data_IF_353288986270
#
_entry.id   IF_353288986270
#
_cell.length_a   1.000
_cell.length_b   1.000
_cell.length_c   1.000
_cell.angle_alpha   90.00
_cell.angle_beta   90.00
_cell.angle_gamma   90.00
#
_symmetry.space_group_name_H-M   'P 1'
#
loop_
_entity.id
_entity.type
_entity.pdbx_description
1 polymer ?
#
# COMPACT_ATOMS: atom_id res chain seq x y z
N UNK A 1 -62.70 -32.11 14.18
CA UNK A 1 -62.44 -30.92 15.59
C UNK A 1 -61.08 -31.39 16.12
N UNK A 2 -60.34 -30.86 15.76
CA UNK A 2 -58.56 -31.04 16.35
C UNK A 2 -58.60 -30.50 18.22
N UNK A 3 -58.43 -30.71 19.06
CA UNK A 3 -58.53 -29.95 19.93
C UNK A 3 -57.50 -28.67 20.06
N UNK A 4 -57.99 -27.67 21.11
CA UNK A 4 -57.65 -26.47 20.86
C UNK A 4 -55.78 -26.30 21.99
N UNK A 5 -55.36 -27.57 22.17
CA UNK A 5 -54.39 -27.74 22.76
C UNK A 5 -53.06 -27.76 21.43
N UNK A 6 -53.21 -28.34 20.74
CA UNK A 6 -52.05 -28.86 19.29
C UNK A 6 -52.19 -27.23 18.38
N UNK A 7 -53.39 -26.45 18.61
CA UNK A 7 -52.96 -25.23 17.85
C UNK A 7 -52.02 -24.65 18.42
N UNK A 8 -52.07 -24.69 19.79
CA UNK A 8 -51.14 -23.37 20.20
C UNK A 8 -49.72 -24.07 20.69
N UNK A 9 -49.27 -25.15 20.18
CA UNK A 9 -48.20 -25.49 20.07
C UNK A 9 -47.73 -25.55 18.71
N UNK A 10 -48.34 -25.45 18.04
CA UNK A 10 -48.10 -25.16 16.43
C UNK A 10 -47.71 -23.54 16.47
N UNK A 11 -48.25 -22.90 16.77
CA UNK A 11 -48.43 -21.09 17.06
C UNK A 11 -46.87 -20.63 17.90
N UNK A 12 -46.91 -21.54 18.28
CA UNK A 12 -45.23 -21.22 19.15
C UNK A 12 -44.07 -22.04 18.50
N UNK A 13 -44.33 -23.00 17.86
CA UNK A 13 -43.66 -23.71 17.20
C UNK A 13 -43.05 -22.45 15.70
N UNK A 14 -44.33 -21.96 15.23
CA UNK A 14 -43.83 -20.91 14.10
C UNK A 14 -43.78 -19.71 14.91
N UNK A 15 -43.19 -19.43 15.75
CA UNK A 15 -42.74 -18.00 16.49
C UNK A 15 -41.63 -18.53 16.69
N UNK A 16 -40.88 -19.35 16.86
CA UNK A 16 -39.60 -19.47 17.26
C UNK A 16 -38.52 -20.04 15.80
N UNK A 17 -39.45 -20.28 14.88
CA UNK A 17 -38.81 -20.34 13.42
C UNK A 17 -38.49 -19.18 12.81
N UNK A 18 -39.61 -17.69 12.77
CA UNK A 18 -39.38 -16.28 12.57
C UNK A 18 -38.55 -15.50 13.29
N UNK A 19 -37.50 -15.99 14.20
CA UNK A 19 -36.85 -15.43 15.34
C UNK A 19 -35.36 -15.91 15.22
N UNK A 20 -35.39 -17.04 13.86
CA UNK A 20 -33.92 -17.46 13.51
C UNK A 20 -33.49 -16.85 12.01
N UNK A 21 -34.25 -15.90 11.37
CA UNK A 21 -34.36 -15.31 10.29
C UNK A 21 -33.80 -13.64 10.31
N UNK A 22 -32.68 -13.49 11.85
CA UNK A 22 -31.30 -12.63 11.50
C UNK A 22 -30.47 -13.32 10.59
N UNK A 23 -30.51 -13.50 9.71
CA UNK A 23 -29.43 -14.13 9.09
C UNK A 23 -28.24 -12.74 8.99
N UNK A 24 -27.19 -13.25 9.57
CA UNK A 24 -26.12 -11.97 9.36
C UNK A 24 -26.18 -12.47 7.44
N UNK A 25 -26.82 -11.42 6.69
CA UNK A 25 -26.24 -11.49 5.65
C UNK A 25 -24.35 -11.38 5.56
N UNK A 26 -24.07 -11.89 4.61
CA UNK A 26 -22.34 -11.83 4.52
C UNK A 26 -22.04 -10.41 4.14
N UNK A 27 -21.49 -9.50 5.01
CA UNK A 27 -21.40 -8.42 4.90
C UNK A 27 -20.62 -8.62 3.83
N UNK A 28 -20.55 -7.58 2.55
CA UNK A 28 -19.45 -7.84 1.56
C UNK A 28 -17.87 -7.90 2.00
N UNK A 29 -17.14 -8.49 1.47
CA UNK A 29 -15.77 -8.11 1.78
C UNK A 29 -15.44 -7.07 1.45
N UNK A 30 -14.84 -6.38 2.02
CA UNK A 30 -14.08 -5.08 2.05
C UNK A 30 -13.13 -5.03 0.51
N UNK A 31 -13.60 -4.77 -0.65
CA UNK A 31 -12.78 -4.28 -1.70
C UNK A 31 -11.55 -4.13 -1.78
N UNK A 32 -10.57 -4.54 -2.73
CA UNK A 32 -9.04 -4.13 -2.45
C UNK A 32 -8.48 -3.43 -4.05
N UNK A 33 -8.20 -2.42 -3.03
CA UNK A 33 -7.71 -1.62 -4.68
C UNK A 33 -6.46 -1.37 -4.48
N UNK A 34 -5.47 -0.28 -5.73
CA UNK A 34 -4.44 -0.08 -5.84
C UNK A 34 -3.88 0.94 -6.15
N UNK A 35 -3.31 2.00 -5.61
CA UNK A 35 -2.19 3.37 -6.64
C UNK A 35 -1.41 2.84 -6.95
N UNK A 36 -1.17 3.10 -8.55
CA UNK A 36 -0.08 3.16 -9.13
C UNK A 36 0.43 4.96 -9.38
N UNK A 37 1.79 5.05 -8.62
CA UNK A 37 2.35 6.45 -8.07
C UNK A 37 3.16 7.06 -8.57
N UNK A 38 4.03 6.37 -9.51
CA UNK A 38 5.35 6.01 -10.52
C UNK A 38 4.88 6.97 -11.73
N UNK A 39 5.49 8.10 -11.72
CA UNK A 39 5.39 9.22 -12.67
C UNK A 39 5.97 8.78 -14.20
N UNK A 40 6.94 7.86 -14.05
CA UNK A 40 7.09 7.20 -15.30
C UNK A 40 7.35 5.33 -15.33
N UNK A 41 6.67 4.98 -15.83
CA UNK A 41 6.64 3.50 -15.87
C UNK A 41 7.88 2.56 -16.61
N UNK A 42 7.75 1.42 -15.96
CA UNK A 42 9.64 0.87 -16.80
C UNK A 42 8.87 -0.96 -16.72
N UNK A 43 9.84 -1.42 -17.46
CA UNK A 43 9.23 -2.88 -17.63
C UNK A 43 8.68 -3.86 -16.34
N UNK A 44 9.42 -3.59 -14.62
CA UNK A 44 8.77 -3.87 -13.79
C UNK A 44 7.62 -3.64 -13.70
N UNK A 45 6.60 -2.88 -13.83
CA UNK A 45 5.26 -2.71 -13.71
C UNK A 45 4.51 -3.49 -14.53
N UNK A 46 4.69 -4.31 -15.89
CA UNK A 46 4.31 -5.48 -15.88
C UNK A 46 4.56 -6.72 -15.17
N UNK A 47 5.32 -6.62 -14.78
CA UNK A 47 5.35 -8.25 -13.61
C UNK A 47 4.55 -7.56 -12.14
N UNK A 48 4.50 -6.60 -11.72
CA UNK A 48 3.97 -5.64 -10.57
C UNK A 48 2.47 -5.80 -11.08
N UNK A 49 2.00 -5.80 -11.85
CA UNK A 49 0.56 -5.38 -12.83
C UNK A 49 -0.07 -7.02 -12.55
N UNK A 50 0.95 -7.57 -13.29
CA UNK A 50 0.51 -9.43 -13.49
C UNK A 50 0.19 -9.80 -11.98
N UNK A 51 1.73 -9.78 -10.97
CA UNK A 51 1.57 -10.15 -9.80
C UNK A 51 0.26 -9.95 -8.96
N UNK A 52 -0.33 -8.80 -9.06
CA UNK A 52 -1.55 -7.97 -8.24
C UNK A 52 -2.84 -7.97 -8.82
N UNK A 53 -2.63 -8.74 -9.94
CA UNK A 53 -4.26 -8.89 -10.36
C UNK A 53 -4.87 -9.78 -9.84
N UNK A 54 -4.90 -11.07 -9.10
CA UNK A 54 -5.51 -11.57 -8.29
C UNK A 54 -6.26 -11.22 -6.83
N UNK A 55 -5.65 -10.21 -6.72
CA UNK A 55 -5.79 -9.52 -5.26
C UNK A 55 -6.48 -8.29 -5.27
N UNK A 56 -6.10 -7.63 -6.60
CA UNK A 56 -6.88 -6.03 -6.82
C UNK A 56 -7.54 -5.82 -7.51
N UNK A 57 -9.00 -5.49 -7.18
CA UNK A 57 -10.11 -5.41 -8.44
C UNK A 57 -9.76 -4.12 -9.35
N UNK A 58 -8.91 -3.11 -8.68
CA UNK A 58 -8.80 -1.57 -9.09
C UNK A 58 -7.78 -0.96 -9.01
N UNK A 59 -7.28 -0.58 -10.43
CA UNK A 59 -6.14 0.22 -10.38
C UNK A 59 -6.47 1.99 -10.21
N UNK A 60 -6.00 2.47 -9.96
CA UNK A 60 -5.78 4.27 -9.36
C UNK A 60 -4.48 5.17 -9.96
N UNK A 61 -4.15 5.38 -10.98
CA UNK A 61 -3.16 5.43 -11.70
C UNK A 61 -3.25 6.86 -11.91
N UNK A 62 -2.26 7.70 -11.06
CA UNK A 62 -1.29 9.12 -11.21
C UNK A 62 -1.63 9.26 -12.73
N UNK A 63 -1.92 10.09 -13.22
CA UNK A 63 -2.17 10.63 -14.80
C UNK A 63 -1.48 12.02 -15.08
N UNK A 64 -1.98 12.49 -14.24
CA UNK A 64 -1.57 14.16 -14.11
C UNK A 64 -1.36 14.65 -12.85
N UNK A 65 -0.60 15.94 -12.78
CA UNK A 65 -0.37 16.42 -11.60
C UNK A 65 -0.28 18.06 -12.19
N UNK A 66 -0.59 18.80 -11.23
CA UNK A 66 -0.06 20.42 -10.99
C UNK A 66 0.56 21.07 -9.86
N UNK A 67 1.38 21.79 -10.40
CA UNK A 67 2.70 22.07 -9.39
C UNK A 67 2.66 23.19 -9.16
N UNK A 68 2.79 24.36 -8.09
CA UNK A 68 2.61 25.36 -8.00
C UNK A 68 3.85 26.37 -8.87
N UNK A 69 4.79 25.64 -9.03
CA UNK A 69 5.80 26.43 -10.07
C UNK A 69 6.09 25.63 -11.45
N UNK A 70 5.92 24.40 -11.87
CA UNK A 70 6.32 23.95 -12.46
C UNK A 70 5.29 23.61 -13.70
N UNK A 71 3.94 24.32 -13.43
CA UNK A 71 2.61 23.83 -13.62
C UNK A 71 2.22 22.59 -14.16
N UNK A 72 1.77 22.06 -15.08
CA UNK A 72 1.08 21.03 -15.11
C UNK A 72 2.32 19.63 -15.84
N UNK A 73 2.00 18.53 -15.48
CA UNK A 73 3.24 17.43 -15.74
C UNK A 73 2.11 15.99 -15.96
N UNK A 74 2.35 15.58 -16.85
CA UNK A 74 1.38 14.09 -17.23
C UNK A 74 2.65 12.92 -16.96
N UNK A 75 2.21 12.25 -16.31
CA UNK A 75 2.46 10.84 -15.98
C UNK A 75 2.83 10.11 -17.52
N UNK A 76 3.81 9.59 -17.57
CA UNK A 76 4.33 8.26 -18.73
C UNK A 76 4.11 7.24 -18.39
N UNK A 77 2.78 6.90 -18.60
CA UNK A 77 2.02 5.67 -18.52
C UNK A 77 2.13 4.95 -19.54
N UNK A 78 2.37 3.44 -19.71
CA UNK A 78 1.93 2.25 -20.65
C UNK A 78 0.85 2.00 -20.65
N UNK A 79 0.52 2.60 -21.98
CA UNK A 79 -1.45 2.35 -22.25
C UNK A 79 -1.48 1.09 -22.65
N UNK A 80 -0.72 0.78 -23.47
CA UNK A 80 -0.81 -0.99 -23.48
C UNK A 80 -0.48 -2.09 -22.50
N UNK A 81 0.40 -1.79 -21.44
CA UNK A 81 -0.08 -2.82 -20.23
C UNK A 81 -1.52 -2.42 -19.60
N UNK A 82 -1.55 -1.29 -19.30
CA UNK A 82 -3.08 -0.94 -18.91
C UNK A 82 -4.39 -1.90 -19.74
N UNK A 83 -4.04 -1.75 -20.79
CA UNK A 83 -4.59 -2.23 -21.74
C UNK A 83 -4.98 -3.71 -21.46
N UNK A 84 -3.87 -4.49 -21.77
CA UNK A 84 -3.53 -6.11 -21.01
C UNK A 84 -3.65 -5.98 -19.92
N UNK A 85 -3.72 -5.93 -19.16
CA UNK A 85 -4.23 -5.72 -17.27
C UNK A 85 -5.85 -6.00 -17.20
N UNK A 86 -6.48 -5.08 -17.77
CA UNK A 86 -8.22 -5.34 -18.19
C UNK A 86 -8.73 -5.23 -16.64
N UNK A 87 -8.33 -4.54 -16.12
CA UNK A 87 -8.51 -3.97 -14.54
C UNK A 87 -9.46 -2.40 -14.82
N UNK A 88 -10.38 -2.66 -14.18
CA UNK A 88 -11.08 -0.96 -13.79
C UNK A 88 -9.82 -0.05 -13.27
N UNK A 89 -9.86 1.23 -14.35
CA UNK A 89 -8.96 2.53 -14.06
C UNK A 89 -9.45 3.04 -13.55
N UNK A 90 -8.97 4.01 -12.56
CA UNK A 90 -9.02 5.24 -12.28
C UNK A 90 -8.08 6.40 -12.40
N UNK A 91 -8.63 7.21 -13.14
CA UNK A 91 -7.72 8.48 -13.30
C UNK A 91 -7.40 9.33 -12.08
N UNK A 92 -6.38 9.19 -11.72
CA UNK A 92 -5.71 10.29 -10.64
C UNK A 92 -5.80 11.59 -10.89
N UNK A 93 -5.96 12.64 -10.78
CA UNK A 93 -5.53 14.15 -10.92
C UNK A 93 -4.75 15.03 -10.34
N UNK A 94 -3.67 14.98 -9.10
CA UNK A 94 -3.12 15.40 -8.81
C UNK A 94 -3.07 17.34 -8.51
N UNK A 95 -3.55 17.98 -7.74
CA UNK A 95 -3.63 19.15 -7.88
C UNK A 95 -2.76 19.41 -6.14
N UNK A 96 -1.79 20.07 -6.28
CA UNK A 96 -0.32 20.39 -5.00
C UNK A 96 -1.24 21.18 -4.00
N UNK A 97 -1.19 20.54 -3.05
CA UNK A 97 -1.91 21.30 -1.76
C UNK A 97 -1.56 23.15 -1.35
N UNK A 98 -0.11 23.25 -2.26
CA UNK A 98 0.64 24.06 -2.38
C UNK A 98 0.13 25.23 -3.23
N UNK A 99 -0.62 24.74 -4.05
CA UNK A 99 -1.32 25.51 -5.12
C UNK A 99 -1.56 27.00 -4.67
N UNK A 100 -1.26 27.79 -5.02
CA UNK A 100 -1.88 29.48 -4.33
C UNK A 100 -3.57 29.31 -4.49
N UNK A 101 -3.86 29.25 -6.22
CA UNK A 101 -5.56 29.20 -6.28
C UNK A 101 -5.81 27.86 -7.49
N UNK A 102 -6.84 27.45 -7.41
CA UNK A 102 -7.59 26.72 -7.89
C UNK A 102 -8.05 27.02 -9.23
N UNK A 103 -7.38 27.69 -10.06
CA UNK A 103 -7.72 28.09 -11.56
C UNK A 103 -8.88 26.77 -12.31
N UNK A 104 -10.04 27.02 -11.87
CA UNK A 104 -10.94 25.42 -12.13
C UNK A 104 -11.25 25.81 -13.38
N UNK A 105 -10.83 26.81 -14.62
CA UNK A 105 -11.10 26.68 -15.77
C UNK A 105 -9.76 25.56 -16.64
N UNK A 106 -8.90 26.08 -16.35
CA UNK A 106 -7.65 25.19 -16.48
C UNK A 106 -7.65 23.85 -15.91
N UNK A 107 -8.19 24.00 -14.48
CA UNK A 107 -8.27 22.61 -14.27
C UNK A 107 -9.01 21.47 -14.82
N UNK A 108 -10.60 21.78 -15.36
CA UNK A 108 -11.14 21.44 -15.88
C UNK A 108 -10.94 20.88 -17.43
N UNK A 109 -10.10 21.95 -18.27
CA UNK A 109 -9.69 21.53 -19.71
C UNK A 109 -8.51 20.41 -19.74
N UNK A 110 -7.75 20.37 -18.40
CA UNK A 110 -6.64 19.62 -18.16
C UNK A 110 -7.47 18.25 -18.26
N UNK A 111 -8.34 17.96 -17.51
CA UNK A 111 -8.92 16.67 -17.00
C UNK A 111 -9.87 16.46 -18.12
N UNK A 112 -10.50 17.57 -19.37
CA UNK A 112 -11.23 16.88 -20.09
C UNK A 112 -10.37 16.26 -20.88
N UNK A 113 -8.76 17.41 -21.47
CA UNK A 113 -8.52 16.38 -22.07
C UNK A 113 -7.10 15.53 -22.09
N UNK A 114 -6.94 14.82 -20.62
CA UNK A 114 -6.50 13.90 -20.23
C UNK A 114 -7.48 12.23 -20.75
N UNK A 115 -8.77 12.92 -20.64
CA UNK A 115 -9.82 11.71 -20.82
C UNK A 115 -9.67 11.82 -22.86
N UNK A 116 -9.77 12.30 -23.70
CA UNK A 116 -9.35 12.51 -24.20
C UNK A 116 -8.48 11.75 -24.95
N UNK A 117 -6.87 12.56 -24.38
CA UNK A 117 -6.12 11.74 -24.49
C UNK A 117 -5.58 9.74 -24.18
N UNK A 118 -6.44 9.87 -23.32
CA UNK A 118 -6.65 8.01 -23.10
C UNK A 118 -7.11 7.45 -23.91
N UNK A 119 -8.77 7.96 -24.13
CA UNK A 119 -8.86 7.62 -24.90
C UNK A 119 -8.53 7.10 -26.18
N UNK A 120 -7.79 8.35 -26.97
CA UNK A 120 -7.29 8.06 -28.30
C UNK A 120 -6.38 7.20 -28.13
N UNK A 121 -5.85 6.69 -26.84
CA UNK A 121 -4.97 5.48 -26.44
C UNK A 121 -5.31 4.43 -26.65
N UNK A 122 -6.78 4.15 -26.65
CA UNK A 122 -7.73 3.02 -26.60
C UNK A 122 -7.78 2.56 -24.86
N UNK A 123 -7.97 3.41 -23.79
CA UNK A 123 -8.18 3.69 -22.29
C UNK A 123 -9.06 3.94 -22.24
N UNK A 124 -10.57 3.06 -21.21
CA UNK A 124 -11.49 4.04 -20.53
C UNK A 124 -11.66 4.09 -19.25
N UNK A 125 -11.31 5.05 -18.92
CA UNK A 125 -11.53 4.87 -17.26
C UNK A 125 -13.13 5.02 -16.60
N UNK A 126 -12.39 3.87 -15.53
CA UNK A 126 -14.15 3.76 -15.03
C UNK A 126 -14.36 4.84 -13.78
N UNK A 127 -13.46 5.66 -13.82
CA UNK A 127 -13.66 6.79 -12.98
C UNK A 127 -12.81 7.88 -13.08
N UNK A 128 -12.56 9.51 -12.36
CA UNK A 128 -11.81 10.16 -12.01
C UNK A 128 -11.79 10.09 -10.68
N UNK A 129 -10.57 10.49 -10.07
CA UNK A 129 -10.14 10.85 -8.76
C UNK A 129 -9.73 12.21 -8.65
N UNK A 130 -10.02 13.44 -7.86
CA UNK A 130 -8.98 14.10 -7.75
C UNK A 130 -8.73 13.97 -6.39
N UNK A 131 -6.67 14.08 -6.57
CA UNK A 131 -6.10 14.26 -5.23
C UNK A 131 -5.79 15.53 -5.19
N UNK A 132 -6.77 16.31 -3.94
CA UNK A 132 -6.42 17.23 -3.71
C UNK A 132 -5.73 17.64 -2.04
N UNK A 133 -4.80 17.98 -1.94
CA UNK A 133 -4.33 18.09 0.27
C UNK A 133 -5.04 19.65 0.34
N UNK A 134 -5.83 19.88 0.51
CA UNK A 134 -6.52 21.25 0.20
C UNK A 134 -6.89 21.60 2.08
N UNK A 135 -5.94 23.31 2.43
CA UNK A 135 -6.01 23.06 3.88
C UNK A 135 -7.74 23.13 3.89
N UNK A 136 -7.91 22.89 5.49
CA UNK A 136 -9.94 23.25 5.75
C UNK A 136 -10.37 24.23 5.40
N UNK A 137 -9.84 25.42 5.71
CA UNK A 137 -10.24 26.73 5.40
C UNK A 137 -10.45 26.82 3.83
N UNK A 138 -10.01 25.84 2.74
CA UNK A 138 -10.19 25.65 1.00
C UNK A 138 -11.06 24.92 0.53
N UNK A 139 -11.77 24.32 1.58
CA UNK A 139 -12.74 23.20 0.87
C UNK A 139 -13.87 23.93 0.10
N UNK A 140 -14.31 25.41 0.50
CA UNK A 140 -15.03 25.99 -0.28
C UNK A 140 -15.33 25.67 -2.00
N UNK A 141 -14.05 26.24 -1.78
CA UNK A 141 -13.37 26.61 -3.43
C UNK A 141 -13.30 25.45 -3.83
N UNK A 142 -12.61 24.18 -3.45
CA UNK A 142 -12.49 22.84 -3.43
C UNK A 142 -13.82 21.94 -4.34
N UNK A 143 -15.06 22.18 -2.89
CA UNK A 143 -16.25 21.61 -3.28
C UNK A 143 -16.88 22.38 -4.69
N UNK A 144 -16.84 23.95 -4.84
CA UNK A 144 -17.16 24.54 -6.53
C UNK A 144 -16.48 23.45 -7.44
N UNK A 145 -15.39 23.72 -7.33
CA UNK A 145 -15.06 23.33 -8.43
C UNK A 145 -15.23 21.49 -8.44
N UNK A 146 -15.19 21.13 -7.74
CA UNK A 146 -15.97 19.77 -7.90
C UNK A 146 -17.64 19.50 -8.58
N UNK A 147 -17.87 20.68 -7.97
CA UNK A 147 -19.52 20.86 -8.99
C UNK A 147 -19.32 21.38 -10.22
N UNK A 148 -18.34 22.04 -11.00
CA UNK A 148 -17.97 22.27 -12.55
C UNK A 148 -17.54 21.27 -12.78
N UNK A 149 -16.34 20.10 -12.23
CA UNK A 149 -16.35 19.29 -12.82
C UNK A 149 -17.66 17.95 -13.38
N UNK A 150 -18.40 18.02 -11.81
CA UNK A 150 -19.16 17.21 -12.20
C UNK A 150 -20.42 17.49 -13.35
N UNK A 151 -20.08 18.83 -13.67
CA UNK A 151 -21.17 19.26 -14.70
C UNK A 151 -20.75 18.83 -16.49
N UNK A 152 -19.40 19.09 -16.42
CA UNK A 152 -18.67 18.57 -17.65
C UNK A 152 -18.40 17.41 -17.98
N UNK A 153 -18.40 16.55 -17.12
CA UNK A 153 -17.91 14.69 -16.85
C UNK A 153 -18.99 14.19 -17.18
N UNK A 154 -18.94 12.99 -18.24
CA UNK A 154 -20.08 12.27 -18.65
C UNK A 154 -20.78 11.67 -17.60
N UNK A 155 -22.08 11.49 -17.13
CA UNK A 155 -22.77 11.51 -16.07
C UNK A 155 -22.92 9.92 -15.45
N UNK A 156 -22.37 9.01 -15.98
CA UNK A 156 -21.79 7.60 -15.58
C UNK A 156 -20.53 7.51 -15.47
N UNK A 157 -19.61 8.61 -15.66
CA UNK A 157 -18.41 8.61 -15.11
C UNK A 157 -18.29 8.78 -14.01
N UNK A 158 -18.13 8.18 -12.23
CA UNK A 158 -17.95 8.36 -11.26
C UNK A 158 -16.65 9.53 -10.78
N UNK A 159 -16.69 10.04 -10.13
CA UNK A 159 -15.97 11.56 -9.40
C UNK A 159 -15.62 11.29 -8.39
N UNK A 160 -14.37 10.91 -8.01
CA UNK A 160 -14.10 10.33 -6.14
C UNK A 160 -13.23 11.74 -6.17
N UNK A 161 -12.61 11.59 -4.87
CA UNK A 161 -11.80 12.42 -3.98
C UNK A 161 -10.60 11.86 -3.25
N UNK A 162 -9.56 12.36 -2.84
CA UNK A 162 -8.65 12.18 -1.74
C UNK A 162 -9.33 12.60 -0.89
N UNK A 163 -9.36 12.66 0.50
CA UNK A 163 -9.28 12.83 1.69
C UNK A 163 -8.63 13.04 3.03
N UNK A 164 -8.32 14.16 4.05
CA UNK A 164 -7.28 14.26 4.35
C UNK A 164 -8.18 14.34 6.12
N UNK A 165 -7.74 13.27 7.23
CA UNK A 165 -8.38 13.34 8.19
C UNK A 165 -8.63 14.89 8.95
N UNK A 166 -7.94 15.82 8.48
CA UNK A 166 -7.61 17.65 8.89
C UNK A 166 -8.96 17.84 8.28
N UNK A 167 -9.59 17.48 7.75
CA UNK A 167 -11.07 17.99 7.37
C UNK A 167 -12.23 17.54 8.53
N UNK A 168 -11.56 16.53 8.83
CA UNK A 168 -13.12 15.67 10.02
C UNK A 168 -13.62 16.51 10.62
N UNK A 169 -13.07 17.74 11.31
CA UNK A 169 -13.45 18.90 12.56
C UNK A 169 -14.15 20.43 11.53
N UNK A 170 -14.57 19.96 10.27
CA UNK A 170 -14.53 21.08 8.85
C UNK A 170 -15.95 21.25 9.00
N UNK A 171 -16.77 22.31 9.27
CA UNK A 171 -18.10 22.38 8.63
C UNK A 171 -18.46 22.51 7.52
N UNK A 172 -17.65 22.60 6.23
CA UNK A 172 -17.24 22.29 5.35
C UNK A 172 -18.12 20.99 5.05
N UNK A 173 -17.44 20.16 5.37
CA UNK A 173 -17.00 18.62 5.22
C UNK A 173 -18.17 18.22 4.13
N UNK A 174 -19.05 18.01 4.80
CA UNK A 174 -20.43 17.05 4.38
C UNK A 174 -20.96 17.68 2.83
N UNK A 175 -20.61 19.11 3.09
CA UNK A 175 -20.89 19.84 1.84
C UNK A 175 -20.16 19.55 0.58
N UNK A 176 -18.63 19.35 0.92
CA UNK A 176 -17.74 18.48 0.03
C UNK A 176 -17.93 17.23 -0.50
N UNK A 177 -18.45 16.39 0.58
CA UNK A 177 -18.64 14.94 0.07
C UNK A 177 -20.04 15.06 -0.70
N UNK A 178 -20.78 15.84 -0.99
CA UNK A 178 -21.98 16.27 -1.47
C UNK A 178 -21.68 15.84 -2.78
N UNK A 179 -20.33 16.96 -3.28
CA UNK A 179 -20.22 16.91 -4.74
C UNK A 179 -19.74 15.41 -5.82
N UNK A 180 -19.21 14.35 -4.75
CA UNK A 180 -18.56 13.45 -5.22
C UNK A 180 -19.51 12.01 -5.17
N UNK A 181 -18.99 10.94 -5.98
CA UNK A 181 -19.67 9.54 -6.13
C UNK A 181 -18.72 8.81 -4.41
N UNK A 182 -17.28 9.15 -4.30
CA UNK A 182 -17.01 8.41 -2.97
C UNK A 182 -15.86 9.24 -2.90
N UNK A 183 -15.45 8.89 -1.88
CA UNK A 183 -14.09 8.90 -1.02
C UNK A 183 -13.20 8.82 -0.90
N UNK A 184 -12.09 9.00 -0.63
CA UNK A 184 -10.46 7.69 -0.33
C UNK A 184 -9.78 8.80 0.95
N UNK A 185 -9.95 8.12 2.33
CA UNK A 185 -9.70 8.87 3.48
C UNK A 185 -7.97 8.29 3.27
N UNK A 186 -6.99 9.24 2.90
CA UNK A 186 -5.69 8.98 3.56
C UNK A 186 -5.25 9.08 5.04
N UNK A 187 -5.44 7.72 5.21
CA UNK A 187 -4.80 7.34 7.30
C UNK A 187 -3.29 7.20 7.32
N UNK A 188 -2.52 7.66 6.09
CA UNK A 188 -1.27 7.39 6.26
C UNK A 188 -0.38 8.90 6.12
N UNK A 189 -1.14 9.87 6.77
CA UNK A 189 -0.75 11.31 7.06
C UNK A 189 0.52 11.53 7.90
N UNK A 190 1.41 11.60 8.17
CA UNK A 190 2.68 11.67 8.71
C UNK A 190 2.60 13.24 9.77
N UNK A 191 1.88 13.06 10.56
CA UNK A 191 1.97 14.28 11.44
C UNK A 191 3.07 14.15 12.19
N UNK A 192 3.65 13.39 12.57
CA UNK A 192 5.11 13.46 13.18
C UNK A 192 5.89 11.99 12.92
N UNK A 193 6.56 12.61 11.96
CA UNK A 193 8.01 11.46 11.57
C UNK A 193 8.78 10.62 12.65
N UNK A 194 8.75 11.08 13.90
CA UNK A 194 9.19 10.70 15.25
C UNK A 194 8.25 9.41 15.51
N UNK A 195 6.85 9.35 15.30
CA UNK A 195 6.18 8.38 15.53
C UNK A 195 5.97 7.56 14.66
N UNK A 196 6.57 7.62 13.09
CA UNK A 196 6.29 6.63 12.39
C UNK A 196 5.63 6.88 11.46
N UNK A 197 5.44 6.35 10.32
CA UNK A 197 4.61 6.11 9.08
C UNK A 197 3.16 6.79 9.54
N UNK A 198 2.84 5.61 10.51
CA UNK A 198 1.18 4.80 10.47
C UNK A 198 0.88 4.75 12.28
N UNK A 199 -0.72 5.34 12.42
CA UNK A 199 -1.03 4.33 13.91
C UNK A 199 -2.50 3.98 13.74
N UNK A 200 -2.36 2.37 13.91
CA UNK A 200 -3.66 2.18 13.87
C UNK A 200 -4.78 2.27 13.89
N UNK A 201 -4.38 2.51 15.39
CA UNK A 201 -5.43 3.01 16.52
C UNK A 201 -6.36 5.07 16.06
N UNK A 202 -5.46 5.39 15.31
CA UNK A 202 -6.14 6.84 14.76
C UNK A 202 -6.42 6.31 13.77
N UNK A 203 -5.66 5.58 12.76
CA UNK A 203 -6.73 5.35 11.43
C UNK A 203 -8.03 4.89 11.51
N UNK A 204 -8.58 3.57 12.57
CA UNK A 204 -9.44 3.45 12.77
C UNK A 204 -10.67 4.71 13.64
N UNK A 205 -9.96 5.24 14.56
CA UNK A 205 -10.94 6.44 14.95
C UNK A 205 -11.50 7.34 14.08
N UNK A 206 -10.52 7.70 12.66
CA UNK A 206 -10.76 8.42 11.55
C UNK A 206 -11.67 7.86 10.88
N UNK A 207 -11.52 6.97 10.56
CA UNK A 207 -12.68 5.72 10.02
C UNK A 207 -14.10 5.89 10.12
N UNK A 208 -14.06 5.25 11.57
CA UNK A 208 -15.05 5.45 12.34
C UNK A 208 -15.99 6.82 12.11
N UNK A 209 -15.11 8.30 12.77
CA UNK A 209 -15.88 9.65 12.45
C UNK A 209 -16.17 9.47 10.96
N UNK A 210 -15.46 9.52 9.86
CA UNK A 210 -15.54 9.69 8.33
C UNK A 210 -17.01 8.92 8.45
N UNK A 211 -17.24 8.00 8.86
CA UNK A 211 -18.53 6.70 8.38
C UNK A 211 -19.82 7.61 8.86
N UNK A 212 -19.55 8.70 9.77
CA UNK A 212 -20.44 9.27 10.62
C UNK A 212 -20.96 10.72 10.04
N UNK A 213 -19.88 11.20 9.04
CA UNK A 213 -19.97 12.51 8.25
C UNK A 213 -20.48 11.87 6.98
N UNK A 214 -20.07 11.15 6.07
CA UNK A 214 -20.19 10.45 4.89
C UNK A 214 -21.12 9.81 4.50
N UNK A 215 -22.29 9.80 3.77
CA UNK A 215 -23.42 9.54 3.42
C UNK A 215 -23.35 8.36 2.06
N UNK A 216 -22.18 8.53 1.81
CA UNK A 216 -21.40 7.96 0.56
C UNK A 216 -20.21 7.15 0.59
N UNK A 217 -20.25 5.24 -0.01
CA UNK A 217 -19.37 5.12 -0.26
C UNK A 217 -17.87 5.89 0.10
N UNK A 218 -17.29 4.86 1.06
CA UNK A 218 -15.39 5.77 1.50
C UNK A 218 -14.48 4.34 1.57
N UNK A 219 -13.76 4.85 1.33
CA UNK A 219 -12.31 3.78 0.76
C UNK A 219 -11.22 4.51 1.88
N UNK A 220 -10.73 3.77 2.54
CA UNK A 220 -9.45 3.82 3.25
C UNK A 220 -8.09 3.95 2.01
N UNK A 221 -7.09 4.59 2.39
CA UNK A 221 -5.77 4.80 1.70
C UNK A 221 -4.53 4.06 3.11
N UNK A 222 -4.25 3.06 2.60
CA UNK A 222 -3.31 2.50 3.91
C UNK A 222 -1.87 2.39 3.12
N UNK A 223 -0.76 3.03 3.43
CA UNK A 223 0.64 2.72 3.44
C UNK A 223 1.54 1.80 3.40
N UNK A 224 1.71 0.93 2.21
CA UNK A 224 2.44 0.00 1.68
C UNK A 224 4.09 0.05 1.13
N UNK A 225 4.53 1.52 2.10
CA UNK A 225 5.78 2.12 1.80
C UNK A 225 6.90 2.54 3.18
N UNK A 226 7.55 3.13 2.63
CA UNK A 226 8.63 3.66 3.51
C UNK A 226 9.04 5.11 3.18
N UNK A 227 9.20 6.21 3.93
CA UNK A 227 10.11 7.27 3.81
C UNK A 227 11.59 7.42 4.36
N UNK A 228 12.37 8.32 4.50
CA UNK A 228 13.10 8.69 4.68
C UNK A 228 13.18 10.11 5.62
N UNK A 229 13.18 10.51 6.85
CA UNK A 229 13.38 11.53 7.13
C UNK A 229 14.94 12.17 7.45
N UNK A 230 15.01 13.20 7.01
CA UNK A 230 16.31 13.83 6.95
C UNK A 230 16.33 15.09 8.46
N UNK A 231 17.40 15.76 8.89
CA UNK A 231 17.13 16.87 9.36
C UNK A 231 16.84 17.93 8.28
N UNK A 232 15.74 19.12 8.60
CA UNK A 232 15.69 20.20 8.48
C UNK A 232 15.80 21.18 8.43
N UNK A 233 15.63 22.29 8.35
CA UNK A 233 16.35 24.13 8.69
C UNK A 233 15.23 24.14 9.90
N UNK A 234 15.38 24.65 10.76
CA UNK A 234 14.73 25.31 12.14
C UNK A 234 14.22 23.65 12.69
N UNK A 235 14.83 22.87 12.79
CA UNK A 235 14.09 21.60 13.06
C UNK A 235 13.58 20.94 12.92
N UNK A 236 12.80 21.55 11.49
CA UNK A 236 11.51 20.79 11.03
C UNK A 236 11.92 19.51 10.04
N UNK A 237 11.42 18.07 10.58
CA UNK A 237 12.45 17.23 9.81
C UNK A 237 11.88 17.17 7.90
N UNK A 238 12.51 16.98 7.07
CA UNK A 238 12.57 16.71 6.02
C UNK A 238 11.86 15.25 5.55
N UNK A 239 10.59 14.89 4.52
CA UNK A 239 10.25 14.00 4.29
C UNK A 239 11.04 13.72 2.97
N UNK A 240 11.23 12.50 2.51
CA UNK A 240 12.12 11.86 1.37
C UNK A 240 11.30 10.57 0.72
N UNK A 241 10.01 10.71 0.13
CA UNK A 241 8.89 9.42 -0.09
C UNK A 241 9.57 9.04 -1.61
N UNK A 242 10.00 9.36 -2.40
CA UNK A 242 9.96 8.85 -4.08
C UNK A 242 11.50 9.05 -4.41
N UNK A 243 12.15 10.37 -4.28
CA UNK A 243 13.28 9.88 -4.99
C UNK A 243 14.29 10.66 -4.21
N UNK A 244 15.62 10.34 -4.12
CA UNK A 244 16.66 10.66 -3.29
C UNK A 244 16.83 12.13 -3.01
N UNK A 245 16.74 13.10 -2.41
CA UNK A 245 17.08 14.57 -1.82
C UNK A 245 18.48 14.38 -2.17
N UNK A 246 19.38 15.28 -2.94
CA UNK A 246 20.85 15.36 -2.97
C UNK A 246 20.94 16.47 -1.54
N UNK A 247 20.84 16.05 -0.07
CA UNK A 247 21.32 16.73 0.44
C UNK A 247 22.78 15.34 2.14
N UNK A 248 23.40 15.98 2.07
CA UNK A 248 24.30 15.26 3.22
C UNK A 248 22.94 15.69 4.66
N UNK A 249 23.67 14.27 5.66
CA UNK A 249 23.10 14.09 6.83
C UNK A 249 22.92 12.11 7.22
N UNK A 250 21.99 11.84 8.54
CA UNK A 250 21.88 10.96 8.58
C UNK A 250 20.20 10.89 8.56
N UNK A 251 19.97 9.67 7.49
CA UNK A 251 18.70 9.51 7.26
C UNK A 251 18.11 8.46 8.03
N UNK A 252 17.16 8.51 8.86
CA UNK A 252 16.05 7.56 9.21
C UNK A 252 15.42 6.84 8.80
N UNK A 253 15.35 6.07 8.08
CA UNK A 253 14.26 4.71 7.63
C UNK A 253 13.04 4.50 7.81
N UNK A 254 11.93 4.78 7.53
CA UNK A 254 10.65 4.63 8.41
C UNK A 254 10.02 3.81 7.65
N UNK A 255 9.20 2.76 7.86
CA UNK A 255 8.87 1.84 6.55
C UNK A 255 7.21 1.79 7.70
N UNK A 256 6.29 1.83 6.87
CA UNK A 256 4.74 1.21 7.53
C UNK A 256 5.07 -0.21 7.76
N UNK A 257 5.00 -0.65 9.08
CA UNK A 257 4.83 -1.95 9.77
C UNK A 257 3.49 -2.98 8.93
N UNK A 258 3.70 -3.79 8.30
CA UNK A 258 2.59 -5.07 7.70
C UNK A 258 2.37 -5.82 9.03
N UNK A 259 2.50 -6.07 10.02
CA UNK A 259 1.86 -6.49 11.04
C UNK A 259 0.41 -5.81 11.39
N UNK A 260 1.24 -4.56 12.04
CA UNK A 260 0.28 -3.28 11.96
C UNK A 260 -1.10 -3.38 11.02
N UNK A 261 -0.57 -3.46 10.02
CA UNK A 261 -1.77 -3.06 9.22
C UNK A 261 -2.51 -4.01 8.80
N UNK A 262 -2.03 -5.57 8.67
CA UNK A 262 -2.72 -6.27 8.63
C UNK A 262 -3.76 -6.86 9.89
N UNK A 263 -3.36 -6.34 10.93
CA UNK A 263 -4.44 -6.58 12.50
C UNK A 263 -5.42 -5.26 12.10
N UNK A 264 -4.66 -3.66 11.31
CA UNK A 264 -6.20 -2.81 11.56
C UNK A 264 -7.11 -3.69 10.13
N UNK A 265 -6.38 -3.96 9.54
CA UNK A 265 -7.41 -5.10 8.14
C UNK A 265 -8.34 -5.92 8.68
N UNK A 266 -7.76 -6.52 9.53
CA UNK A 266 -8.80 -7.98 10.32
C UNK A 266 -9.87 -7.08 10.99
N UNK A 267 -9.51 -6.20 11.81
CA UNK A 267 -10.51 -4.80 12.82
C UNK A 267 -11.86 -4.65 11.95
N UNK A 268 -10.88 -4.26 10.50
CA UNK A 268 -12.04 -3.16 9.73
C UNK A 268 -12.83 -4.24 8.96
N UNK A 269 -12.42 -5.44 8.50
CA UNK A 269 -13.29 -6.76 8.10
C UNK A 269 -14.19 -7.23 8.90
N UNK A 270 -13.90 -7.35 10.56
CA UNK A 270 -14.65 -7.72 11.67
C UNK A 270 -15.74 -7.08 12.28
N UNK A 271 -15.52 -5.82 11.90
CA UNK A 271 -16.89 -4.76 12.22
C UNK A 271 -16.66 -3.59 11.41
N UNK A 272 -16.83 -3.39 10.23
CA UNK A 272 -16.50 -2.42 9.71
C UNK A 272 -17.19 -0.86 9.73
N UNK A 273 -17.03 0.00 9.60
CA UNK A 273 -17.46 1.57 9.22
C UNK A 273 -18.99 1.67 8.81
N UNK A 274 -19.68 2.17 8.69
CA UNK A 274 -20.63 2.47 7.62
C UNK A 274 -20.60 2.72 6.36
N UNK A 275 -20.80 2.55 5.39
CA UNK A 275 -19.94 3.20 4.15
C UNK A 275 -18.91 2.71 3.59
N UNK A 276 -17.85 1.99 4.47
CA UNK A 276 -16.74 1.41 3.92
C UNK A 276 -16.97 0.83 3.05
N UNK A 277 -16.22 1.20 1.89
CA UNK A 277 -16.59 0.12 0.87
C UNK A 277 -15.30 -0.64 0.50
N UNK A 278 -13.70 -0.48 0.60
CA UNK A 278 -12.72 -1.03 1.14
C UNK A 278 -11.36 -0.03 1.12
N UNK A 279 -10.29 -0.58 1.21
CA UNK A 279 -8.84 -0.65 1.40
C UNK A 279 -8.39 -0.37 -0.06
N UNK A 280 -7.37 0.65 0.03
CA UNK A 280 -6.54 1.15 -1.20
C UNK A 280 -5.31 1.16 -0.52
N UNK A 281 -4.65 0.51 -1.17
CA UNK A 281 -3.09 0.49 -0.74
C UNK A 281 -2.11 1.28 -1.72
N UNK A 282 -1.38 2.39 -0.76
CA UNK A 282 -0.63 3.46 -1.52
C UNK A 282 1.09 2.45 -1.42
N UNK A 283 1.99 2.27 -2.32
CA UNK A 283 1.58 2.50 -3.67
C UNK A 283 2.14 0.59 -4.14
N UNK A 284 1.48 0.78 -5.46
CA UNK A 284 2.27 -0.76 -6.19
C UNK A 284 3.69 -0.88 -6.06
N UNK A 285 4.42 -1.84 -5.41
CA UNK A 285 5.72 -2.04 -5.33
C UNK A 285 5.85 -2.49 -6.58
N UNK A 286 7.32 -1.69 -6.57
CA UNK A 286 8.15 -2.12 -7.92
C UNK A 286 9.43 -3.29 -7.90
N UNK A 287 9.97 -4.16 -8.45
CA UNK A 287 11.12 -4.72 -8.17
C UNK A 287 11.94 -3.63 -8.12
N UNK A 288 13.07 -4.17 -6.77
CA UNK A 288 14.01 -2.81 -6.70
C UNK A 288 13.72 -1.80 -5.92
N UNK A 289 12.23 -1.23 -6.01
CA UNK A 289 11.76 0.00 -4.69
C UNK A 289 12.27 -0.92 -3.37
N UNK A 290 13.56 0.33 -2.70
CA UNK A 290 13.89 0.15 -1.47
C UNK A 290 12.86 0.54 -0.16
N UNK A 291 11.85 1.48 -0.77
CA UNK A 291 11.08 1.80 0.00
C UNK A 291 9.51 1.45 -0.03
N UNK A 292 9.67 0.51 -0.84
CA UNK A 292 8.39 -0.51 -0.63
C UNK A 292 8.05 -1.77 -0.09
N UNK A 293 7.38 -2.31 0.46
CA UNK A 293 7.40 -3.79 0.50
C UNK A 293 7.32 -4.08 -0.31
N UNK A 294 7.75 -5.77 -0.45
CA UNK A 294 7.51 -6.88 -1.49
C UNK A 294 5.91 -6.73 -1.72
N UNK A 295 5.72 -6.87 -3.36
CA UNK A 295 4.78 -7.35 -3.40
C UNK A 295 3.07 -8.32 -2.95
N UNK A 296 4.78 -10.03 -2.22
CA UNK A 296 4.02 -10.80 -1.23
C UNK A 296 4.08 -10.25 -0.45
N UNK A 297 4.24 -9.53 0.40
CA UNK A 297 4.02 -8.87 1.61
C UNK A 297 2.36 -7.74 1.75
N UNK A 298 2.40 -7.24 0.62
CA UNK A 298 1.36 -6.13 0.01
C UNK A 298 0.51 -7.50 -0.02
N UNK A 299 0.47 -8.38 -0.39
CA UNK A 299 -0.76 -9.43 -1.20
C UNK A 299 -1.29 -10.03 0.24
N UNK A 300 -0.22 -10.42 0.55
CA UNK A 300 -0.68 -11.31 2.03
C UNK A 300 -1.29 -10.57 3.08
N UNK A 301 -1.21 -9.34 3.19
CA UNK A 301 -1.42 -8.35 4.45
C UNK A 301 -3.04 -7.59 3.81
N UNK A 302 -3.21 -7.57 1.96
CA UNK A 302 -4.39 -7.23 1.34
C UNK A 302 -5.23 -8.62 1.70
N UNK A 303 -4.79 -9.96 1.75
CA UNK A 303 -5.77 -11.16 1.98
C UNK A 303 -6.58 -11.08 3.20
N UNK A 304 -5.60 -11.04 3.97
CA UNK A 304 -5.22 -11.25 5.70
C UNK A 304 -4.99 -12.71 6.04
N UNK A 305 -4.10 -13.14 5.05
CA UNK A 305 -3.40 -13.74 5.81
C UNK A 305 -2.45 -13.91 6.70
N UNK A 306 -1.87 -15.04 7.64
CA UNK A 306 -1.14 -15.06 8.68
C UNK A 306 0.19 -14.59 7.76
N UNK A 307 0.96 -13.76 8.51
CA UNK A 307 2.04 -13.05 8.31
C UNK A 307 3.55 -14.27 8.79
N UNK A 308 4.49 -14.72 8.19
CA UNK A 308 5.16 -15.29 8.53
C UNK A 308 6.42 -14.91 7.52
N UNK A 309 7.79 -14.77 8.48
CA UNK A 309 9.57 -14.93 7.92
C UNK A 309 9.94 -16.18 7.83
N UNK A 310 10.13 -17.04 7.00
CA UNK A 310 10.91 -18.30 7.42
C UNK A 310 12.09 -17.91 6.43
N UNK A 311 13.35 -17.20 7.71
CA UNK A 311 14.55 -17.10 7.28
C UNK A 311 15.27 -18.62 7.64
N UNK A 312 16.14 -18.80 6.06
CA UNK A 312 17.06 -20.41 6.14
C UNK A 312 18.52 -20.22 5.07
N UNK A 313 19.16 -20.72 5.57
CA UNK A 313 20.52 -20.75 5.24
C UNK A 313 19.87 -22.08 3.92
N UNK A 314 20.72 -21.68 2.14
CA UNK A 314 20.83 -22.87 1.28
C UNK A 314 22.05 -22.75 0.63
N UNK A 315 22.62 -23.89 0.54
CA UNK A 315 23.90 -24.12 -0.06
C UNK A 315 24.13 -24.62 -1.13
N UNK A 316 24.36 -24.25 -2.13
CA UNK A 316 24.51 -24.93 -3.72
C UNK A 316 26.28 -25.09 -3.68
N UNK A 317 26.32 -26.21 -3.83
CA UNK A 317 27.79 -26.84 -3.88
C UNK A 317 28.13 -27.17 -5.47
N UNK A 318 29.39 -26.88 -6.09
CA UNK A 318 29.81 -27.65 -7.19
C UNK A 318 31.68 -27.39 -6.94
N UNK A 319 32.29 -28.65 -7.30
CA UNK A 319 33.55 -28.52 -7.18
C UNK A 319 33.92 -28.69 -6.01
N UNK A 320 33.44 -28.53 -4.35
CA UNK A 320 34.27 -27.81 -3.44
C UNK A 320 34.09 -26.51 -2.96
N UNK A 321 33.58 -25.96 -4.27
CA UNK A 321 32.90 -24.55 -3.82
C UNK A 321 31.61 -24.48 -3.04
N UNK A 322 30.94 -23.87 -2.51
CA UNK A 322 29.44 -23.26 -1.74
C UNK A 322 29.06 -22.28 -1.82
N UNK A 323 28.27 -21.34 -2.50
CA UNK A 323 27.41 -20.83 -2.34
C UNK A 323 26.91 -20.90 -1.51
N UNK A 324 26.65 -20.09 -0.82
CA UNK A 324 25.70 -19.64 0.24
C UNK A 324 24.92 -18.52 0.43
N UNK A 325 23.57 -18.66 0.67
CA UNK A 325 22.10 -18.16 0.15
C UNK A 325 21.36 -17.93 1.28
N UNK A 326 21.32 -16.59 1.59
CA UNK A 326 20.14 -16.38 2.56
C UNK A 326 18.59 -16.56 1.91
N UNK A 327 17.45 -17.52 2.25
CA UNK A 327 16.64 -17.21 1.55
C UNK A 327 15.27 -17.06 2.60
N UNK A 328 14.25 -16.48 2.24
CA UNK A 328 12.59 -16.18 2.66
C UNK A 328 11.84 -16.68 2.23
N UNK A 329 11.53 -17.95 3.10
CA UNK A 329 10.34 -18.68 2.26
C UNK A 329 8.99 -18.38 2.66
N UNK A 330 8.87 -17.21 3.70
CA UNK A 330 7.49 -16.59 4.64
C UNK A 330 7.25 -15.85 3.11
N UNK A 331 5.60 -15.31 3.53
CA UNK A 331 4.85 -14.06 3.15
C UNK A 331 5.46 -12.76 3.50
N UNK A 332 6.22 -12.58 4.71
CA UNK A 332 6.82 -11.23 5.28
C UNK A 332 8.32 -10.76 4.80
N UNK A 333 8.39 -9.79 4.69
CA UNK A 333 9.52 -9.19 4.16
C UNK A 333 10.27 -8.91 6.12
N UNK A 334 11.60 -9.37 5.52
CA UNK A 334 12.44 -8.92 6.89
C UNK A 334 13.78 -8.08 7.17
N UNK A 335 14.22 -7.58 7.37
CA UNK A 335 15.62 -7.06 7.94
C UNK A 335 16.78 -8.16 7.82
N UNK A 336 17.81 -8.28 7.12
CA UNK A 336 18.58 -9.20 7.30
C UNK A 336 19.38 -9.01 8.32
N UNK A 337 19.61 -10.72 8.72
CA UNK A 337 19.92 -11.23 10.17
C UNK A 337 21.12 -10.26 10.36
N UNK A 338 21.70 -10.12 11.53
CA UNK A 338 23.07 -9.52 12.06
C UNK A 338 24.10 -10.73 11.55
N UNK A 339 23.73 -11.59 12.13
CA UNK A 339 24.85 -12.50 12.21
C UNK A 339 24.46 -13.87 11.37
N UNK A 340 25.33 -14.84 10.61
CA UNK A 340 24.81 -15.75 10.17
C UNK A 340 25.75 -16.65 10.55
N UNK A 341 25.67 -17.57 10.65
CA UNK A 341 27.02 -18.78 11.45
C UNK A 341 26.58 -20.37 11.03
N UNK A 342 27.88 -20.64 10.43
CA UNK A 342 27.66 -21.74 9.92
C UNK A 342 28.93 -23.04 10.39
N UNK A 343 28.40 -24.17 10.61
CA UNK A 343 29.73 -25.26 11.30
C UNK A 343 30.45 -25.58 9.77
N UNK A 344 31.69 -25.57 9.54
CA UNK A 344 32.53 -25.70 8.46
C UNK A 344 34.05 -26.89 8.95
N UNK A 345 34.66 -27.76 8.04
CA UNK A 345 35.82 -28.00 8.07
C UNK A 345 36.53 -27.98 6.90
N UNK A 346 37.96 -27.54 7.25
CA UNK A 346 38.65 -27.09 6.63
C UNK A 346 38.47 -26.25 5.03
N UNK A 347 38.62 -24.95 5.11
CA UNK A 347 37.70 -24.15 4.56
C UNK A 347 39.47 -23.83 3.81
N UNK A 348 39.68 -23.52 2.45
CA UNK A 348 41.07 -23.01 1.73
C UNK A 348 40.43 -21.64 1.19
N UNK A 349 39.34 -21.41 1.07
CA UNK A 349 38.89 -19.70 0.76
C UNK A 349 37.25 -19.46 1.29
N UNK A 350 36.93 -18.46 1.97
CA UNK A 350 35.99 -17.85 1.68
C UNK A 350 36.03 -16.21 1.85
N UNK A 351 34.66 -16.07 1.41
CA UNK A 351 34.36 -14.81 1.73
C UNK A 351 32.70 -14.07 1.63
N UNK A 352 32.48 -12.70 2.31
CA UNK A 352 31.14 -12.36 2.25
C UNK A 352 30.72 -11.18 1.39
N UNK A 353 29.37 -11.77 1.01
CA UNK A 353 28.61 -11.36 -0.42
C UNK A 353 27.55 -10.27 -0.09
N UNK A 354 27.01 -9.55 -0.65
CA UNK A 354 25.42 -9.25 -0.07
C UNK A 354 25.27 -8.27 0.32
N UNK A 355 26.89 -7.71 1.04
CA UNK A 355 27.12 -6.76 2.64
C UNK A 355 27.20 -7.58 3.74
N UNK A 356 27.68 -8.90 3.32
CA UNK A 356 27.98 -9.73 4.40
C UNK A 356 29.67 -9.53 4.51
N UNK A 357 30.41 -9.54 5.56
CA UNK A 357 31.87 -10.07 5.48
C UNK A 357 31.83 -11.59 6.15
N UNK A 358 33.01 -12.24 5.70
CA UNK A 358 33.03 -13.62 6.44
C UNK A 358 34.35 -13.45 7.50
N UNK A 359 34.30 -13.63 8.38
CA UNK A 359 35.49 -14.30 9.32
C UNK A 359 35.34 -16.00 9.78
N UNK A 360 36.56 -16.54 9.95
CA UNK A 360 36.51 -18.32 10.43
C UNK A 360 37.05 -17.76 11.67
N UNK A 361 36.65 -18.61 12.94
CA UNK A 361 36.76 -19.28 13.86
C UNK A 361 35.96 -20.22 14.16
N UNK A 362 37.38 -21.08 14.96
CA UNK A 362 36.88 -22.28 15.91
C UNK A 362 35.90 -23.16 15.13
N UNK A 363 36.28 -23.37 13.87
CA UNK A 363 35.40 -24.10 12.81
C UNK A 363 33.86 -23.63 12.49
N UNK A 364 34.00 -22.46 12.60
CA UNK A 364 32.58 -21.72 12.00
C UNK A 364 33.18 -20.49 11.40
N UNK A 365 32.45 -20.69 10.14
CA UNK A 365 32.06 -19.26 9.27
C UNK A 365 31.02 -18.58 9.57
N UNK A 366 31.19 -17.24 10.09
CA UNK A 366 30.45 -16.05 10.37
C UNK A 366 30.86 -15.26 9.34
N UNK A 367 29.56 -15.01 9.12
CA UNK A 367 29.03 -13.85 8.31
C UNK A 367 28.06 -12.85 8.89
N UNK A 368 29.15 -11.76 8.88
CA UNK A 368 28.53 -10.40 9.73
C UNK A 368 28.06 -9.79 8.83
N UNK A 369 26.68 -9.03 8.66
CA UNK A 369 26.34 -8.02 8.16
C UNK A 369 26.88 -6.16 8.48
N UNK A 370 27.41 -6.28 7.14
CA UNK A 370 28.05 -4.81 6.94
C UNK A 370 27.19 -3.48 6.92
N UNK A 371 25.89 -4.06 5.83
CA UNK A 371 25.18 -3.11 5.89
C UNK A 371 23.56 -3.26 5.94
N UNK A 372 22.75 -2.54 6.08
CA UNK A 372 21.01 -2.78 6.49
C UNK A 372 21.27 -2.74 5.25
N UNK A 373 19.85 -3.71 5.41
CA UNK A 373 19.05 -3.94 4.24
C UNK A 373 17.36 -4.83 4.56
N UNK A 374 17.20 -5.50 3.64
CA UNK A 374 15.68 -6.12 4.10
C UNK A 374 16.07 -7.46 3.05
N UNK A 375 15.50 -8.79 3.24
CA UNK A 375 15.08 -9.69 2.44
C UNK A 375 13.79 -9.67 2.18
N UNK A 376 12.81 -9.93 0.60
CA UNK A 376 11.54 -9.70 0.58
C UNK A 376 11.64 -11.17 0.35
N UNK A 377 10.22 -10.98 0.96
CA UNK A 377 9.13 -12.45 1.11
C UNK A 377 9.76 -13.13 -0.19
N UNK A 378 9.41 -14.58 -0.42
CA UNK A 378 10.19 -15.12 -1.69
C UNK A 378 11.65 -15.10 -2.24
N UNK A 379 12.11 -14.40 -1.52
CA UNK A 379 13.43 -13.89 -2.19
C UNK A 379 14.32 -14.61 -1.94
N UNK A 380 15.83 -14.76 -2.69
CA UNK A 380 16.99 -15.29 -2.19
C UNK A 380 18.18 -14.29 -2.54
N UNK A 381 18.93 -14.20 -1.79
CA UNK A 381 20.21 -13.42 -1.56
C UNK A 381 21.55 -14.21 -1.51
N UNK A 382 22.83 -13.88 -1.89
CA UNK A 382 24.23 -14.70 -2.11
C UNK A 382 24.33 -13.54 -0.61
N UNK A 383 25.02 -14.32 -0.14
CA UNK A 383 25.39 -13.88 1.62
C UNK A 383 27.01 -14.22 1.85
N UNK A 384 27.39 -15.37 1.29
CA UNK A 384 28.62 -15.46 0.69
C UNK A 384 29.33 -16.74 0.16
N UNK A 385 30.41 -17.06 -0.38
CA UNK A 385 30.80 -18.38 -0.84
C UNK A 385 31.83 -18.90 0.66
N UNK A 386 32.36 -19.91 0.18
CA UNK A 386 33.55 -20.59 0.64
C UNK A 386 33.65 -22.29 -0.14
N UNK A 387 35.18 -22.09 -0.17
CA UNK A 387 35.83 -23.86 -0.71
C UNK A 387 36.18 -24.47 1.03
N UNK A 388 35.32 -25.12 1.49
CA UNK A 388 35.53 -26.03 2.25
C UNK A 388 35.35 -27.34 2.19
N UNK A 389 36.36 -28.82 2.59
CA UNK A 389 36.14 -29.84 2.32
C UNK A 389 34.05 -30.56 3.03
N UNK A 390 33.90 -29.46 4.11
CA UNK A 390 32.17 -29.99 4.48
C UNK A 390 31.96 -28.82 5.12
N UNK A 391 30.63 -28.71 4.45
CA UNK A 391 29.62 -27.31 5.93
C UNK A 391 28.39 -27.96 6.07
N UNK A 392 28.20 -28.20 7.47
CA UNK A 392 27.39 -28.91 8.16
C UNK A 392 26.19 -28.17 8.19
N UNK A 393 25.06 -28.17 7.32
CA UNK A 393 23.71 -27.72 7.30
C UNK A 393 23.08 -27.33 8.40
N UNK A 394 22.88 -28.78 9.23
CA UNK A 394 22.20 -28.72 10.75
C UNK A 394 22.28 -27.63 11.54
N UNK A 395 24.12 -27.17 11.66
CA UNK A 395 24.24 -26.52 12.69
C UNK A 395 24.30 -24.17 11.86
N UNK A 396 23.51 -24.16 11.05
CA UNK A 396 23.83 -23.07 10.60
C UNK A 396 22.35 -22.28 11.48
N UNK A 397 22.49 -21.32 11.96
CA UNK A 397 21.91 -20.33 12.38
C UNK A 397 21.68 -18.90 11.96
N UNK A 398 21.05 -18.60 12.21
CA UNK A 398 20.65 -17.36 12.06
C UNK A 398 20.10 -16.06 12.91
N UNK A 399 21.23 -15.25 13.41
CA UNK A 399 21.02 -14.19 14.23
C UNK A 399 19.95 -12.69 14.13
N UNK A 400 18.71 -13.03 14.43
CA UNK A 400 17.77 -11.10 13.96
C UNK A 400 18.98 -10.13 13.99
#
# INVERSE_FOLDING_TARGET
>A
MLPRAVLRFFALWLSALLLNACGNDPQPALDQQLYIWQRQWTPAHADALAGSRADFSTIRVLALQAFPQAGWSRARIDAALLKQDGRPLIAVVRLDGQLPSLDQDEIIRQVQQLLVDWQEQGLTPAGVEIDHDAGSSRLPAYAKLLERLRAVLPSQLPLSITALPAWLDSRELPGLLAKVDSSVLQVHAVSDPRRGLFDPRQAEQWARRWARISAKPFYLALPAYGVAVLPGAEGAPLVESEAPLRRAGERQELMADPEQLSQLGRALRADPPPHLAGLIWFRLPLKGDVRAWSLETLRAVARGDALSAELGLRLEEQDGLFDIRLDNSGNLDRPLPEQLTLAVAQCDGFDGLGGYSAQLRDGQLLLTRQRSGRLAAGASRAVGWARCTKIYQGAAHVRP
#
